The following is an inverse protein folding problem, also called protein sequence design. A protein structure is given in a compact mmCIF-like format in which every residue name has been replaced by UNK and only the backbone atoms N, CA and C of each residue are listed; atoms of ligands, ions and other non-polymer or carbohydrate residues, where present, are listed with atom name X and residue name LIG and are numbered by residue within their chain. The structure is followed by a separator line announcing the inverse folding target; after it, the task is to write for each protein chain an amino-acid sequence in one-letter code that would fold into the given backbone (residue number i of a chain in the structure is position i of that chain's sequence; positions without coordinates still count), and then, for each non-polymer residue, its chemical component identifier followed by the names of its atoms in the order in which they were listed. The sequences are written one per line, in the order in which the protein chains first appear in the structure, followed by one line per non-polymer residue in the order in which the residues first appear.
data_IF_810067736348
#
_entry.id   IF_810067736348
#
_cell.length_a   1.000
_cell.length_b   1.000
_cell.length_c   1.000
_cell.angle_alpha   90.00
_cell.angle_beta   90.00
_cell.angle_gamma   90.00
#
_symmetry.space_group_name_H-M   'P 1'
#
loop_
_entity.id
_entity.type
_entity.pdbx_description
1 polymer ?
#
# COMPACT_ATOMS: atom_id res chain seq x y z
N UNK A 1 -59.16 -50.26 -37.08
CA UNK A 1 -57.98 -50.86 -36.64
C UNK A 1 -56.97 -50.12 -36.93
N UNK A 2 -56.59 -49.94 -38.14
CA UNK A 2 -55.64 -49.04 -39.20
C UNK A 2 -55.41 -47.62 -38.89
N UNK A 3 -57.06 -47.39 -38.45
CA UNK A 3 -56.38 -46.04 -38.08
C UNK A 3 -56.53 -45.48 -36.58
N UNK A 4 -57.29 -46.67 -36.40
CA UNK A 4 -56.74 -46.41 -34.51
C UNK A 4 -55.16 -46.22 -34.33
N UNK A 5 -54.49 -47.19 -34.83
CA UNK A 5 -52.78 -47.07 -35.05
C UNK A 5 -52.33 -46.16 -35.33
N UNK A 6 -52.70 -45.21 -36.13
CA UNK A 6 -51.84 -44.40 -37.12
C UNK A 6 -52.20 -43.41 -36.31
N UNK A 7 -54.02 -43.20 -35.55
CA UNK A 7 -54.09 -41.93 -34.12
C UNK A 7 -52.74 -42.07 -33.22
N UNK A 8 -52.60 -43.62 -32.29
CA UNK A 8 -52.06 -43.73 -31.62
C UNK A 8 -50.71 -43.35 -31.91
N UNK A 9 -50.26 -43.58 -32.76
CA UNK A 9 -48.95 -43.38 -33.70
C UNK A 9 -48.32 -41.62 -33.53
N UNK A 10 -49.53 -41.17 -34.05
CA UNK A 10 -49.48 -39.54 -33.88
C UNK A 10 -49.62 -38.48 -32.66
N UNK A 11 -50.42 -39.40 -31.88
CA UNK A 11 -50.53 -38.79 -30.51
C UNK A 11 -49.33 -39.06 -29.93
N UNK A 12 -48.03 -40.13 -29.94
CA UNK A 12 -47.15 -40.84 -29.70
C UNK A 12 -45.96 -39.60 -29.90
N UNK A 13 -46.26 -39.75 -31.45
CA UNK A 13 -45.26 -38.83 -32.16
C UNK A 13 -45.25 -37.19 -31.35
N UNK A 14 -46.31 -36.66 -31.13
CA UNK A 14 -46.77 -35.26 -30.52
C UNK A 14 -46.06 -34.84 -28.96
N UNK A 15 -46.33 -36.11 -28.13
CA UNK A 15 -46.37 -35.94 -27.23
C UNK A 15 -44.99 -35.85 -27.32
N UNK A 16 -44.06 -37.18 -27.20
CA UNK A 16 -42.73 -36.85 -27.53
C UNK A 16 -41.51 -35.73 -28.30
N UNK A 17 -42.00 -34.96 -29.33
CA UNK A 17 -41.94 -33.37 -29.62
C UNK A 17 -42.40 -32.45 -28.27
N UNK A 18 -43.90 -32.42 -27.79
CA UNK A 18 -44.16 -31.82 -27.11
C UNK A 18 -43.03 -31.68 -25.94
N UNK A 19 -43.02 -33.08 -25.03
CA UNK A 19 -42.26 -33.36 -23.99
C UNK A 19 -40.13 -32.55 -24.53
N UNK A 20 -39.93 -32.89 -25.29
CA UNK A 20 -38.93 -33.11 -26.09
C UNK A 20 -38.34 -31.01 -25.93
N UNK A 21 -39.47 -30.27 -26.31
CA UNK A 21 -39.54 -28.40 -26.66
C UNK A 21 -39.52 -28.36 -25.20
N UNK A 22 -40.53 -28.90 -24.22
CA UNK A 22 -40.35 -28.61 -22.83
C UNK A 22 -38.94 -29.08 -22.22
N UNK A 23 -38.64 -30.00 -22.72
CA UNK A 23 -37.13 -30.39 -21.81
C UNK A 23 -35.86 -29.35 -22.35
N UNK A 24 -36.03 -29.12 -23.54
CA UNK A 24 -34.84 -27.94 -24.18
C UNK A 24 -35.23 -26.58 -23.77
N UNK A 25 -36.46 -26.25 -23.33
CA UNK A 25 -37.01 -24.64 -22.66
C UNK A 25 -36.61 -24.54 -20.95
N UNK A 26 -36.88 -25.65 -20.72
CA UNK A 26 -36.24 -26.06 -19.50
C UNK A 26 -34.38 -26.29 -19.21
N UNK A 27 -34.06 -26.70 -20.03
CA UNK A 27 -32.62 -26.80 -20.03
C UNK A 27 -31.72 -25.37 -20.27
N UNK A 28 -32.64 -24.52 -21.50
CA UNK A 28 -32.17 -23.05 -21.76
C UNK A 28 -32.55 -22.04 -20.97
N UNK A 29 -34.04 -22.25 -19.96
CA UNK A 29 -33.84 -21.45 -18.76
C UNK A 29 -33.00 -22.12 -17.61
N UNK A 30 -32.61 -22.80 -17.62
CA UNK A 30 -31.61 -23.16 -16.35
C UNK A 30 -30.39 -22.69 -16.44
N UNK A 31 -29.65 -23.03 -17.98
CA UNK A 31 -28.82 -22.79 -18.12
C UNK A 31 -28.47 -21.25 -18.06
N UNK A 32 -29.60 -20.08 -18.75
CA UNK A 32 -29.48 -19.13 -18.75
C UNK A 32 -29.49 -18.28 -17.21
N UNK A 33 -30.20 -19.07 -16.22
CA UNK A 33 -30.14 -19.09 -15.11
C UNK A 33 -28.75 -19.52 -14.73
N UNK A 34 -28.21 -20.04 -14.92
CA UNK A 34 -26.77 -20.61 -13.75
C UNK A 34 -25.53 -19.53 -14.46
N UNK A 35 -26.25 -19.20 -15.58
CA UNK A 35 -25.01 -18.14 -16.40
C UNK A 35 -25.32 -16.81 -15.63
N UNK A 36 -26.58 -16.29 -15.77
CA UNK A 36 -27.06 -14.85 -14.95
C UNK A 36 -26.27 -15.22 -13.45
N UNK A 37 -26.46 -16.46 -12.78
CA UNK A 37 -25.75 -16.22 -11.85
C UNK A 37 -24.56 -16.27 -10.80
N UNK A 38 -23.76 -17.21 -12.11
CA UNK A 38 -22.38 -16.92 -12.35
C UNK A 38 -21.79 -15.42 -12.51
N UNK A 39 -22.07 -14.79 -13.48
CA UNK A 39 -22.41 -13.29 -14.09
C UNK A 39 -22.38 -12.44 -12.40
N UNK A 40 -23.40 -12.33 -11.72
CA UNK A 40 -23.61 -11.76 -10.88
C UNK A 40 -22.54 -12.11 -9.33
N UNK A 41 -22.27 -13.29 -9.88
CA UNK A 41 -20.93 -13.42 -8.70
C UNK A 41 -19.27 -13.29 -8.54
N UNK A 42 -19.29 -13.17 -10.02
CA UNK A 42 -18.30 -12.99 -10.62
C UNK A 42 -17.85 -10.98 -10.29
N UNK A 43 -19.46 -10.50 -10.52
CA UNK A 43 -19.44 -9.18 -10.38
C UNK A 43 -19.34 -8.53 -9.19
N UNK A 44 -19.89 -9.43 -8.26
CA UNK A 44 -19.98 -9.20 -6.46
C UNK A 44 -18.06 -9.14 -6.36
N UNK A 45 -17.65 -10.65 -7.00
CA UNK A 45 -16.25 -10.60 -6.40
C UNK A 45 -15.30 -9.45 -6.67
N UNK A 46 -15.66 -9.26 -8.37
CA UNK A 46 -14.73 -8.24 -8.62
C UNK A 46 -14.94 -6.77 -7.79
N UNK A 47 -16.17 -6.29 -7.72
CA UNK A 47 -16.72 -5.55 -7.00
C UNK A 47 -15.92 -5.39 -5.40
N UNK A 48 -16.01 -6.39 -4.58
CA UNK A 48 -15.63 -6.74 -3.19
C UNK A 48 -13.89 -6.88 -3.29
N UNK A 49 -13.36 -6.91 -4.33
CA UNK A 49 -11.76 -6.97 -4.49
C UNK A 49 -11.18 -5.84 -4.84
N UNK A 50 -12.10 -5.12 -5.53
CA UNK A 50 -11.77 -3.60 -5.94
C UNK A 50 -11.72 -2.89 -4.62
N UNK A 51 -13.26 -2.81 -3.90
CA UNK A 51 -13.12 -1.85 -3.02
C UNK A 51 -11.95 -2.08 -1.27
N UNK A 52 -11.56 -3.96 -1.37
CA UNK A 52 -10.71 -4.23 -1.03
C UNK A 52 -9.39 -3.59 -1.00
N UNK A 53 -8.71 -3.59 -2.22
CA UNK A 53 -7.83 -3.03 -2.83
C UNK A 53 -7.54 -1.50 -2.71
N UNK A 54 -8.75 -1.02 -3.28
CA UNK A 54 -8.95 0.67 -2.79
C UNK A 54 -8.74 1.14 -0.82
N UNK A 55 -9.18 0.67 -0.12
CA UNK A 55 -9.44 -0.06 1.07
C UNK A 55 -7.59 0.47 1.56
N UNK A 56 -6.95 -0.74 1.20
CA UNK A 56 -5.45 -1.31 1.65
C UNK A 56 -4.59 -0.39 0.95
N UNK A 57 -4.47 0.31 -0.49
CA UNK A 57 -4.38 1.35 -0.92
C UNK A 57 -4.46 2.68 0.28
N UNK A 58 -5.47 2.97 0.53
CA UNK A 58 -5.68 4.05 1.16
C UNK A 58 -4.64 3.70 2.79
N UNK A 59 -4.99 2.78 3.15
CA UNK A 59 -4.34 2.43 4.58
C UNK A 59 -2.55 2.70 3.75
N UNK A 60 -2.24 2.12 3.26
CA UNK A 60 -0.89 1.76 2.83
C UNK A 60 -0.76 3.60 2.64
N UNK A 61 -1.30 4.37 1.87
CA UNK A 61 -1.01 5.35 1.65
C UNK A 61 -1.02 6.60 3.09
N UNK A 62 -1.57 6.63 3.99
CA UNK A 62 -2.07 6.69 4.60
C UNK A 62 -0.74 6.88 6.04
N UNK A 63 0.05 5.76 6.14
CA UNK A 63 1.00 5.22 6.99
C UNK A 63 2.49 5.74 5.97
N UNK A 64 2.42 5.74 5.07
CA UNK A 64 3.64 6.23 4.26
C UNK A 64 3.80 7.68 4.52
N UNK A 65 2.23 8.27 4.23
CA UNK A 65 2.40 10.04 5.14
C UNK A 65 2.78 9.92 5.83
N UNK A 66 1.98 9.19 7.23
CA UNK A 66 2.75 9.26 8.75
C UNK A 66 4.08 9.08 8.91
N UNK A 67 4.72 8.23 8.29
CA UNK A 67 6.06 8.12 8.15
C UNK A 67 6.92 8.88 7.47
N UNK A 68 6.41 9.58 6.15
CA UNK A 68 6.91 10.87 5.72
C UNK A 68 6.80 11.72 6.60
N UNK A 69 6.12 11.98 7.37
CA UNK A 69 5.63 13.22 8.40
C UNK A 69 6.88 13.11 9.37
N UNK A 70 7.13 11.92 9.95
CA UNK A 70 7.32 11.25 11.03
C UNK A 70 9.42 11.71 10.32
N UNK A 71 8.96 11.22 9.70
CA UNK A 71 10.96 11.72 8.73
C UNK A 71 11.08 12.54 8.53
N UNK A 72 10.55 13.84 8.39
CA UNK A 72 10.55 15.19 7.89
C UNK A 72 10.85 16.27 9.39
N UNK A 73 9.94 15.27 10.33
CA UNK A 73 10.24 16.17 12.15
C UNK A 73 11.62 15.58 12.15
N UNK A 74 11.95 14.24 12.06
CA UNK A 74 13.70 14.07 12.70
C UNK A 74 14.56 14.57 11.86
N UNK A 75 14.37 14.57 10.59
CA UNK A 75 15.29 15.59 9.91
C UNK A 75 15.66 16.76 10.56
N UNK A 76 14.12 17.72 10.39
CA UNK A 76 14.18 19.04 11.07
C UNK A 76 15.12 19.18 12.20
N UNK A 77 15.09 18.09 13.04
CA UNK A 77 15.18 18.03 14.90
C UNK A 77 16.59 18.22 14.47
N UNK A 78 17.00 16.76 13.90
CA UNK A 78 18.88 16.30 13.49
C UNK A 78 19.61 17.55 13.06
N UNK A 79 19.05 18.38 12.22
CA UNK A 79 19.64 19.66 11.80
C UNK A 79 20.09 20.58 12.66
N UNK A 80 18.72 20.56 13.37
CA UNK A 80 18.59 21.86 14.87
C UNK A 80 19.51 21.35 15.56
N UNK A 81 20.00 20.07 15.95
CA UNK A 81 20.75 19.46 16.57
C UNK A 81 22.46 19.66 16.18
N UNK A 82 22.10 19.73 15.39
CA UNK A 82 23.56 19.07 14.00
C UNK A 82 24.27 21.41 14.24
N UNK A 83 23.57 22.05 14.29
CA UNK A 83 23.98 22.98 14.45
C UNK A 83 24.18 23.94 15.48
N UNK A 84 23.77 23.36 16.43
CA UNK A 84 23.81 23.38 17.89
C UNK A 84 25.25 22.98 18.03
N UNK A 85 24.93 21.91 17.84
CA UNK A 85 26.52 21.33 18.08
C UNK A 85 27.19 21.51 17.94
N UNK A 86 27.58 22.41 16.45
CA UNK A 86 28.23 22.61 15.21
C UNK A 86 28.67 23.82 16.24
N UNK A 87 27.64 24.77 16.87
CA UNK A 87 27.98 26.55 17.51
C UNK A 87 28.95 26.02 18.98
N UNK A 88 28.56 25.04 19.39
CA UNK A 88 29.14 24.66 21.08
C UNK A 88 30.33 24.31 20.67
N UNK A 89 30.78 23.62 19.89
CA UNK A 89 32.28 23.27 19.21
C UNK A 89 32.69 24.19 18.82
N UNK A 90 32.37 25.00 17.64
CA UNK A 90 33.43 26.06 17.51
C UNK A 90 33.34 26.81 18.71
N UNK A 91 32.28 27.32 19.66
CA UNK A 91 32.41 27.97 21.15
C UNK A 91 34.01 27.34 22.21
N UNK A 92 33.65 25.91 21.78
CA UNK A 92 34.98 25.45 22.92
C UNK A 92 35.74 25.40 22.46
N UNK A 93 36.18 25.35 20.98
CA UNK A 93 37.66 25.50 20.27
C UNK A 93 38.00 26.70 19.92
N UNK A 94 37.14 27.57 19.68
CA UNK A 94 37.78 29.31 20.34
C UNK A 94 38.16 29.58 21.48
N UNK A 95 37.40 29.03 22.56
CA UNK A 95 38.30 29.05 23.83
C UNK A 95 39.57 28.33 24.66
N UNK A 96 39.36 27.12 23.80
CA UNK A 96 40.66 26.23 24.01
C UNK A 96 41.95 27.12 23.11
N UNK A 97 41.57 27.24 21.74
CA UNK A 97 42.75 28.53 21.28
C UNK A 97 42.99 29.45 21.34
N UNK A 98 42.00 30.53 22.86
CA UNK A 98 42.72 31.45 23.10
C UNK A 98 43.12 31.39 24.50
N UNK A 99 42.86 30.35 25.21
CA UNK A 99 43.48 29.26 26.01
C UNK A 99 45.40 28.94 25.73
N UNK A 100 45.39 28.24 25.19
CA UNK A 100 46.58 27.92 24.49
C UNK A 100 47.58 29.57 23.54
N UNK A 101 46.68 29.96 23.20
CA UNK A 101 47.46 31.95 23.31
C UNK A 101 47.74 32.38 24.06
N UNK A 102 47.16 32.71 24.87
CA UNK A 102 47.42 32.83 26.15
C UNK A 102 48.73 32.46 27.24
N UNK A 103 48.80 30.70 27.31
CA UNK A 103 49.51 29.97 27.66
C UNK A 103 51.11 30.15 26.55
N UNK A 104 50.95 30.01 25.97
CA UNK A 104 51.67 30.05 24.68
C UNK A 104 52.96 31.29 24.40
N UNK A 105 51.83 32.78 24.79
CA UNK A 105 52.56 33.94 24.87
C UNK A 105 53.08 33.97 26.80
N UNK A 106 52.71 33.82 27.21
CA UNK A 106 53.23 33.72 28.78
C UNK A 106 54.29 33.04 29.02
N UNK A 107 53.94 31.43 28.30
CA UNK A 107 55.35 30.33 29.05
C UNK A 107 56.76 30.91 27.97
N UNK A 108 56.57 31.16 26.80
CA UNK A 108 58.24 31.55 26.39
C UNK A 108 58.47 32.68 26.19
N UNK A 109 57.60 33.89 27.22
CA UNK A 109 58.15 35.37 27.42
C UNK A 109 58.71 34.54 28.76
N UNK A 110 57.87 33.97 30.00
CA UNK A 110 58.59 33.61 30.91
C UNK A 110 59.52 32.69 30.99
N UNK A 111 59.78 32.01 29.97
CA UNK A 111 61.27 31.51 30.31
C UNK A 111 62.29 32.37 29.69
N UNK A 112 62.06 32.64 28.42
CA UNK A 112 62.97 34.13 28.13
C UNK A 112 63.51 34.79 29.31
N UNK A 113 62.13 35.86 29.77
CA UNK A 113 62.88 36.38 31.23
C UNK A 113 63.43 35.83 31.91
N UNK A 114 63.42 34.66 32.70
CA UNK A 114 64.14 33.82 33.13
C UNK A 114 65.68 33.62 32.99
N UNK A 115 65.51 33.32 31.58
CA UNK A 115 66.93 32.51 31.38
C UNK A 115 67.51 34.06 30.86
N UNK A 116 67.66 34.95 30.89
CA UNK A 116 68.42 36.19 30.51
C UNK A 116 68.83 36.85 31.64
N UNK A 117 67.82 36.57 33.11
CA UNK A 117 68.03 36.86 34.34
C UNK A 117 69.25 35.65 34.93
#
# INVERSE_FOLDING_TARGET
RYDAQLQEADTRSKKLVADAENKAKQTESDATSRAEAQIRQAEEKAAALQADAEKKHTEVMNTVKQQQTALEARISELRTFEREYRTRLKTLLQSQLEELESRGTAAPNGEAGKSND
#
